data_IF_267564275147
#
_entry.id   IF_267564275147
#
_cell.length_a   1.000
_cell.length_b   1.000
_cell.length_c   1.000
_cell.angle_alpha   90.00
_cell.angle_beta   90.00
_cell.angle_gamma   90.00
#
_symmetry.space_group_name_H-M   'P 1'
#
loop_
_entity.id
_entity.type
_entity.pdbx_description
1 polymer ?
#
# COMPACT_ATOMS: atom_id res chain seq x y z
N UNK A 1 -5.02 10.29 -10.82
CA UNK A 1 -3.26 10.08 -10.68
C UNK A 1 -3.13 8.80 -9.88
N UNK A 2 -2.00 8.46 -10.85
CA UNK A 2 -1.46 6.82 -10.02
C UNK A 2 0.12 7.24 -10.09
N UNK A 3 1.17 6.12 -10.19
CA UNK A 3 2.21 5.93 -10.29
C UNK A 3 2.69 5.78 -12.12
N UNK A 4 3.56 7.08 -12.06
CA UNK A 4 3.79 7.18 -13.26
C UNK A 4 3.85 7.74 -14.41
N UNK A 5 2.40 8.45 -13.29
CA UNK A 5 1.73 9.80 -13.78
C UNK A 5 2.45 11.17 -13.43
N UNK A 6 2.45 12.31 -14.46
CA UNK A 6 3.04 13.42 -14.14
C UNK A 6 2.44 14.16 -13.23
N UNK A 7 2.93 14.80 -12.31
CA UNK A 7 2.24 15.61 -11.58
C UNK A 7 2.11 17.19 -12.10
N UNK A 8 0.59 17.56 -12.11
CA UNK A 8 0.51 18.66 -12.45
C UNK A 8 0.95 20.09 -11.50
N UNK A 9 2.21 20.94 -12.45
CA UNK A 9 2.31 22.49 -11.17
C UNK A 9 1.22 22.84 -10.73
N UNK A 10 1.72 23.51 -9.48
CA UNK A 10 0.73 24.42 -8.96
C UNK A 10 1.42 25.15 -8.32
N UNK A 11 0.89 26.10 -7.98
CA UNK A 11 0.92 27.13 -6.84
C UNK A 11 0.18 27.95 -5.85
N UNK A 12 0.61 27.36 -4.40
CA UNK A 12 -0.18 27.48 -3.14
C UNK A 12 0.28 28.46 -2.06
N UNK A 13 -0.16 29.36 -1.78
CA UNK A 13 0.48 29.54 -0.28
C UNK A 13 0.37 29.09 0.12
N UNK A 14 2.08 28.92 1.55
CA UNK A 14 2.46 28.02 3.09
C UNK A 14 1.38 28.61 4.37
N UNK A 15 1.70 27.98 4.99
CA UNK A 15 1.20 28.50 6.42
C UNK A 15 2.00 29.50 6.90
N UNK A 16 3.17 30.46 5.99
CA UNK A 16 3.63 31.26 6.38
C UNK A 16 3.01 32.77 5.30
N UNK A 17 1.88 32.31 4.52
CA UNK A 17 1.94 33.46 3.64
C UNK A 17 2.64 33.46 2.03
N UNK A 18 3.67 32.68 2.42
CA UNK A 18 4.72 32.60 1.06
C UNK A 18 4.24 31.69 0.01
N UNK A 19 3.77 32.12 -1.43
CA UNK A 19 4.05 31.00 -2.28
C UNK A 19 4.60 30.36 -2.68
N UNK A 20 4.41 29.16 -2.35
CA UNK A 20 5.34 27.28 -3.21
C UNK A 20 4.50 27.01 -4.02
N UNK A 21 5.31 26.74 -5.42
CA UNK A 21 5.43 26.45 -6.43
C UNK A 21 5.45 24.73 -6.62
N UNK A 22 5.14 23.54 -6.82
CA UNK A 22 5.40 22.06 -6.72
C UNK A 22 6.93 21.77 -7.82
N UNK A 23 6.80 22.11 -8.30
CA UNK A 23 8.35 22.36 -9.59
C UNK A 23 9.52 23.48 -8.37
N UNK A 24 9.49 24.46 -7.68
CA UNK A 24 10.43 24.62 -7.37
C UNK A 24 10.91 24.18 -5.53
N UNK A 25 9.88 23.09 -5.32
CA UNK A 25 9.77 22.54 -4.14
C UNK A 25 10.91 21.35 -4.50
N UNK A 26 10.32 21.06 -6.14
CA UNK A 26 11.45 20.01 -6.24
C UNK A 26 12.43 20.02 -6.84
N UNK A 27 13.14 21.12 -7.08
CA UNK A 27 14.66 21.67 -7.44
C UNK A 27 15.75 20.85 -5.95
N UNK A 28 15.08 20.58 -4.48
CA UNK A 28 15.97 20.37 -3.93
C UNK A 28 15.67 19.05 -3.50
N UNK A 29 14.90 18.05 -4.13
CA UNK A 29 14.76 16.68 -4.49
C UNK A 29 12.76 16.16 -4.30
N UNK A 30 13.33 15.12 -4.22
CA UNK A 30 11.67 14.29 -3.97
C UNK A 30 10.97 15.30 -3.07
N UNK A 31 9.43 15.09 -3.64
CA UNK A 31 8.49 15.75 -2.41
C UNK A 31 7.75 14.72 -2.33
N UNK A 32 7.60 14.51 -1.17
CA UNK A 32 6.59 13.83 -0.37
C UNK A 32 5.24 14.83 0.47
N UNK A 33 4.21 14.82 -0.78
CA UNK A 33 2.94 15.65 -0.63
C UNK A 33 1.81 14.98 -0.30
N UNK A 34 1.45 15.10 1.07
CA UNK A 34 0.14 14.74 1.71
C UNK A 34 -1.08 15.75 2.26
N UNK A 35 -1.73 15.02 1.45
CA UNK A 35 -3.37 15.51 1.55
C UNK A 35 -4.28 14.96 3.15
N UNK A 36 -4.44 15.83 3.78
CA UNK A 36 -5.47 15.43 4.52
C UNK A 36 -6.47 16.32 5.34
N UNK A 37 -7.66 15.85 5.24
CA UNK A 37 -9.15 16.47 5.32
C UNK A 37 -9.43 17.54 5.63
N UNK A 38 -8.82 17.87 7.09
CA UNK A 38 -9.12 19.14 8.09
C UNK A 38 -7.38 19.25 9.31
N UNK A 39 -7.45 20.33 9.49
CA UNK A 39 -6.26 20.95 10.15
C UNK A 39 -6.70 20.81 11.56
N UNK A 40 -5.76 20.47 12.41
CA UNK A 40 -6.09 20.23 14.02
C UNK A 40 -7.26 19.19 14.47
N UNK A 41 -7.05 18.43 13.37
CA UNK A 41 -8.16 17.04 14.05
C UNK A 41 -7.37 16.00 14.84
N UNK A 42 -7.97 15.00 15.43
CA UNK A 42 -7.03 14.35 15.75
C UNK A 42 -5.74 13.46 15.08
N UNK A 43 -6.84 12.68 14.26
CA UNK A 43 -6.26 12.27 13.07
C UNK A 43 -5.06 12.71 12.69
N UNK A 44 -5.40 13.88 11.98
CA UNK A 44 -4.44 14.74 10.74
C UNK A 44 -3.52 14.82 11.83
N UNK A 45 -3.59 15.30 12.89
CA UNK A 45 -2.51 15.80 14.20
C UNK A 45 -1.41 14.84 14.31
N UNK A 46 -2.16 13.41 14.52
CA UNK A 46 -1.14 12.30 14.60
C UNK A 46 -0.25 12.20 13.25
N UNK A 47 -1.16 12.30 12.33
CA UNK A 47 -0.30 12.04 11.04
C UNK A 47 0.54 13.25 10.20
N UNK A 48 0.79 14.45 11.10
CA UNK A 48 1.41 15.73 10.71
C UNK A 48 2.52 15.25 11.14
N UNK A 49 1.92 15.22 12.80
CA UNK A 49 3.47 15.77 14.21
C UNK A 49 4.50 13.53 13.23
N UNK A 50 3.52 12.46 12.85
CA UNK A 50 4.77 11.70 12.07
C UNK A 50 5.42 11.96 11.40
N UNK A 51 5.06 12.51 10.23
CA UNK A 51 5.75 12.92 9.15
C UNK A 51 6.58 13.87 9.75
N UNK A 52 6.43 14.92 10.68
CA UNK A 52 7.56 16.22 11.79
C UNK A 52 8.94 14.42 12.29
N UNK A 53 8.22 13.78 13.28
CA UNK A 53 8.89 13.07 13.91
C UNK A 53 10.56 12.39 13.31
N UNK A 54 9.57 12.05 11.63
CA UNK A 54 10.37 11.51 10.63
C UNK A 54 11.32 12.31 9.76
N UNK A 55 11.75 13.59 10.53
CA UNK A 55 12.39 14.72 9.81
C UNK A 55 13.92 14.51 9.24
N UNK A 56 14.39 13.32 10.25
CA UNK A 56 15.88 12.94 9.86
C UNK A 56 15.98 12.07 8.48
N UNK A 57 15.09 11.26 8.92
CA UNK A 57 14.62 9.81 7.78
C UNK A 57 14.08 10.50 6.04
N UNK A 58 13.82 11.41 6.26
CA UNK A 58 13.10 11.79 4.78
C UNK A 58 14.26 12.71 4.23
N UNK A 59 15.05 13.87 5.41
CA UNK A 59 16.47 13.95 4.89
C UNK A 59 17.37 13.29 4.83
N UNK A 60 17.63 11.84 4.60
CA UNK A 60 18.39 11.18 4.42
C UNK A 60 18.33 10.43 3.28
N UNK A 61 16.80 10.65 2.92
CA UNK A 61 16.33 10.26 1.42
C UNK A 61 16.41 11.02 0.66
N UNK A 62 17.00 12.05 1.26
CA UNK A 62 16.60 13.65 -0.05
C UNK A 62 15.32 14.22 0.10
N UNK A 63 14.32 13.73 0.31
CA UNK A 63 12.96 13.77 0.55
C UNK A 63 12.59 15.10 1.37
N UNK A 64 11.72 16.06 0.66
CA UNK A 64 11.09 17.16 1.42
C UNK A 64 9.55 16.64 2.03
N UNK A 65 9.06 16.88 2.72
CA UNK A 65 7.78 16.71 2.96
C UNK A 65 7.01 18.04 3.42
N UNK A 66 5.70 17.82 2.45
CA UNK A 66 4.45 18.85 2.09
C UNK A 66 3.42 18.35 2.50
N UNK A 67 2.49 19.22 4.05
CA UNK A 67 1.06 19.17 3.63
C UNK A 67 0.48 19.87 2.84
N UNK A 68 -0.93 19.02 2.67
CA UNK A 68 -1.84 19.86 1.93
C UNK A 68 -3.33 19.92 2.66
N UNK A 69 -4.19 21.16 2.49
CA UNK A 69 -5.57 20.73 3.24
C UNK A 69 -6.37 21.99 2.18
N UNK A 70 -7.68 21.54 1.81
CA UNK A 70 -8.86 22.63 2.17
C UNK A 70 -8.77 24.06 3.05
N UNK A 71 -8.12 23.89 4.29
CA UNK A 71 -8.14 25.01 5.09
C UNK A 71 -7.57 26.04 4.96
N UNK A 72 -7.58 27.53 5.21
CA UNK A 72 -7.27 29.10 5.15
C UNK A 72 -5.77 28.60 5.47
N UNK A 73 -5.10 29.18 5.11
CA UNK A 73 -3.59 29.98 5.50
C UNK A 73 -3.68 30.22 7.06
N UNK A 74 -4.50 31.12 7.13
CA UNK A 74 -4.47 31.02 8.83
C UNK A 74 -4.73 30.16 10.02
N UNK A 75 -5.62 28.99 9.26
CA UNK A 75 -5.43 27.79 9.89
C UNK A 75 -4.73 26.56 9.91
N UNK A 76 -3.81 27.04 9.09
CA UNK A 76 -2.54 26.22 8.86
C UNK A 76 -1.66 26.93 9.31
N UNK A 77 -1.38 28.19 9.44
CA UNK A 77 -0.38 28.41 10.52
C UNK A 77 -0.75 28.08 11.86
N UNK A 78 -2.21 28.48 12.52
CA UNK A 78 -2.22 28.17 14.02
C UNK A 78 -1.63 27.03 14.25
N UNK A 79 -1.85 25.77 13.25
CA UNK A 79 -1.88 24.27 13.39
C UNK A 79 -0.19 24.34 13.20
N UNK A 80 0.29 24.44 12.18
CA UNK A 80 1.91 24.82 12.06
C UNK A 80 2.89 24.80 13.48
N UNK A 81 2.39 26.88 13.87
CA UNK A 81 2.89 26.79 14.82
C UNK A 81 1.97 25.78 16.24
N UNK A 82 1.08 25.64 16.25
CA UNK A 82 0.49 24.61 17.34
C UNK A 82 1.38 23.30 17.71
N UNK A 83 1.93 22.68 16.55
CA UNK A 83 2.52 21.59 16.34
C UNK A 83 3.78 21.56 16.08
N UNK A 84 4.48 22.84 16.08
CA UNK A 84 5.90 22.76 15.70
C UNK A 84 6.70 22.43 14.55
N UNK A 85 5.67 22.59 13.05
CA UNK A 85 5.92 21.85 11.99
C UNK A 85 7.50 22.34 11.35
N UNK A 86 8.26 21.79 10.53
CA UNK A 86 9.85 22.45 9.97
C UNK A 86 9.28 22.03 8.72
N UNK A 87 7.97 21.51 8.31
CA UNK A 87 7.79 21.74 6.78
C UNK A 87 6.33 22.36 6.19
N UNK A 88 6.27 23.11 4.83
CA UNK A 88 5.45 23.76 4.40
C UNK A 88 4.14 22.84 4.55
N UNK A 89 3.17 23.45 5.56
CA UNK A 89 1.39 23.12 4.98
C UNK A 89 0.88 24.39 3.92
N UNK A 90 0.50 23.98 2.92
CA UNK A 90 -0.05 24.73 1.74
C UNK A 90 -1.73 24.58 1.84
N UNK A 91 -1.92 25.93 1.92
CA UNK A 91 -3.29 25.70 1.75
C UNK A 91 -4.35 26.06 0.28
N UNK A 92 -5.29 25.46 0.35
CA UNK A 92 -5.84 24.46 -1.12
C UNK A 92 -7.42 25.15 -1.22
N UNK A 93 -8.27 26.47 -0.58
CA UNK A 93 -8.97 26.46 -0.39
C UNK A 93 -9.96 26.38 -1.24
N UNK A 94 -9.89 26.56 -2.36
CA UNK A 94 -10.47 26.21 -3.69
C UNK A 94 -10.90 24.86 -4.33
N UNK A 95 -10.21 24.18 -3.46
CA UNK A 95 -9.93 22.31 -3.92
C UNK A 95 -9.78 22.57 -4.93
N UNK A 96 -8.67 23.54 -5.68
CA UNK A 96 -8.27 23.16 -7.01
C UNK A 96 -7.54 21.79 -7.42
N UNK A 97 -6.64 21.92 -6.29
CA UNK A 97 -5.04 21.30 -6.35
C UNK A 97 -5.18 19.89 -6.17
N UNK A 98 -6.55 19.76 -4.92
CA UNK A 98 -7.16 18.51 -4.46
C UNK A 98 -8.16 17.83 -5.38
N UNK A 99 -8.61 18.49 -6.53
CA UNK A 99 -9.22 18.25 -8.17
C UNK A 99 -8.00 17.35 -9.06
N UNK A 100 -7.58 18.52 -9.35
CA UNK A 100 -6.31 17.75 -10.12
C UNK A 100 -5.71 16.47 -9.60
N UNK A 101 -5.13 16.30 -8.47
CA UNK A 101 -4.59 15.36 -7.67
C UNK A 101 -5.43 13.98 -8.13
N UNK A 102 -7.06 14.16 -7.94
CA UNK A 102 -8.41 13.71 -7.76
C UNK A 102 -8.38 13.28 -6.66
N UNK A 103 -7.96 13.87 -5.67
CA UNK A 103 -7.86 13.75 -4.18
C UNK A 103 -9.64 14.21 -3.29
N UNK A 104 -10.33 15.22 -4.19
CA UNK A 104 -10.90 15.39 -3.85
C UNK A 104 -12.60 14.69 -3.72
N UNK A 105 -13.19 14.93 -2.94
CA UNK A 105 -14.71 13.97 -2.73
C UNK A 105 -15.94 14.80 -3.45
N UNK A 106 -16.93 13.81 -3.98
CA UNK A 106 -17.78 14.49 -4.67
C UNK A 106 -18.32 14.04 -5.91
N UNK A 107 -19.59 14.05 -6.35
CA UNK A 107 -20.47 13.85 -7.50
C UNK A 107 -19.29 13.92 -8.78
N UNK A 108 -18.88 15.52 -8.93
CA UNK A 108 -18.18 15.69 -10.04
C UNK A 108 -16.80 14.95 -10.22
N UNK A 109 -16.17 14.25 -9.31
CA UNK A 109 -14.99 13.30 -9.26
C UNK A 109 -15.21 12.20 -10.05
N UNK A 110 -16.94 12.15 -10.66
CA UNK A 110 -17.05 10.83 -10.64
C UNK A 110 -17.81 11.26 -12.91
N UNK A 111 -18.00 12.56 -13.14
CA UNK A 111 -17.91 12.80 -14.35
C UNK A 111 -17.13 12.94 -15.12
N UNK A 112 -16.09 12.93 -14.66
CA UNK A 112 -14.82 12.41 -15.63
C UNK A 112 -14.12 11.13 -15.95
N UNK A 113 -14.98 9.82 -15.43
CA UNK A 113 -14.60 8.81 -14.76
C UNK A 113 -15.93 8.16 -15.84
N UNK A 114 -17.10 8.68 -16.47
CA UNK A 114 -18.47 8.24 -16.92
C UNK A 114 -17.89 8.33 -18.16
N UNK A 115 -16.91 8.68 -18.93
CA UNK A 115 -16.58 8.16 -20.43
C UNK A 115 -16.39 6.88 -20.98
N UNK A 116 -16.03 6.11 -20.08
CA UNK A 116 -15.81 4.62 -19.79
C UNK A 116 -16.73 3.86 -18.92
N UNK A 117 -17.52 3.21 -19.64
CA UNK A 117 -18.58 1.97 -19.29
C UNK A 117 -19.65 2.37 -18.35
N UNK A 118 -21.18 2.02 -19.22
CA UNK A 118 -21.69 1.42 -19.01
C UNK A 118 -21.92 0.01 -19.34
N UNK A 119 -22.51 -0.91 -18.77
CA UNK A 119 -23.49 -1.29 -17.58
C UNK A 119 -22.84 -2.43 -16.49
N UNK A 120 -22.80 -2.73 -15.51
CA UNK A 120 -24.54 -3.35 -14.88
C UNK A 120 -24.92 -3.53 -13.65
N UNK A 121 -25.78 -3.70 -13.39
CA UNK A 121 -26.71 -3.21 -11.44
C UNK A 121 -26.61 -4.22 -10.60
N UNK A 122 -26.66 -4.06 -9.69
CA UNK A 122 -27.65 -4.44 -8.30
C UNK A 122 -26.82 -5.99 -7.69
N UNK A 123 -26.73 -5.39 -6.06
CA UNK A 123 -26.23 -5.94 -5.09
C UNK A 123 -25.42 -5.47 -4.09
N UNK A 124 -25.65 -5.32 -3.20
CA UNK A 124 -26.77 -5.44 -2.14
C UNK A 124 -26.82 -4.28 -0.56
N UNK A 125 -27.55 -4.15 0.25
CA UNK A 125 -27.63 -3.28 1.23
C UNK A 125 -26.97 -3.96 2.74
N UNK A 126 -26.08 -3.38 2.85
CA UNK A 126 -25.39 -3.65 4.62
C UNK A 126 -24.04 -2.42 4.61
N UNK A 127 -25.20 -1.05 4.62
CA UNK A 127 -24.11 0.10 5.42
C UNK A 127 -23.92 -0.30 6.98
N UNK A 128 -23.46 -0.94 7.01
CA UNK A 128 -22.33 -0.89 8.66
C UNK A 128 -22.37 0.49 8.80
N UNK A 129 -22.77 1.31 10.21
CA UNK A 129 -22.48 2.53 10.15
C UNK A 129 -21.20 3.03 9.77
N UNK A 130 -20.70 3.51 9.01
CA UNK A 130 -19.71 4.65 8.40
C UNK A 130 -19.37 5.91 8.57
N UNK A 131 -19.55 6.40 10.11
CA UNK A 131 -19.85 7.63 10.43
C UNK A 131 -20.30 8.79 9.54
N UNK A 132 -21.58 9.31 9.55
CA UNK A 132 -21.90 10.71 8.60
C UNK A 132 -20.93 11.46 8.40
N UNK A 133 -19.98 11.65 9.26
CA UNK A 133 -18.73 12.65 9.34
C UNK A 133 -18.04 12.29 8.17
N UNK A 134 -17.50 10.91 7.60
CA UNK A 134 -16.22 10.91 6.66
C UNK A 134 -17.26 11.25 5.22
N UNK A 135 -18.60 11.63 5.49
CA UNK A 135 -19.52 11.78 4.03
C UNK A 135 -18.87 13.30 3.90
N UNK A 136 -18.57 14.02 4.74
CA UNK A 136 -19.37 15.83 5.05
C UNK A 136 -17.32 16.18 4.43
N UNK A 137 -16.44 15.33 4.46
CA UNK A 137 -15.35 16.07 4.68
C UNK A 137 -14.78 15.95 2.70
N UNK A 138 -14.07 16.92 2.53
CA UNK A 138 -14.33 17.56 0.73
C UNK A 138 -12.67 16.73 0.40
N UNK A 139 -12.04 16.01 0.89
CA UNK A 139 -10.38 16.02 0.74
C UNK A 139 -10.15 14.41 1.26
N UNK A 140 -10.07 12.96 0.28
CA UNK A 140 -9.46 11.91 0.88
C UNK A 140 -8.00 12.01 1.61
N UNK A 141 -8.10 11.35 2.57
CA UNK A 141 -6.38 11.62 2.54
C UNK A 141 -5.39 10.20 1.67
N UNK A 142 -4.33 10.96 1.38
CA UNK A 142 -3.85 10.53 -0.08
C UNK A 142 -2.41 11.21 0.42
N UNK A 143 -1.33 10.37 0.12
CA UNK A 143 0.50 11.00 0.02
C UNK A 143 0.68 10.46 -1.19
N UNK A 144 1.49 11.24 -2.21
CA UNK A 144 2.18 11.43 -3.15
C UNK A 144 3.77 11.58 -2.93
N UNK A 145 4.47 10.37 -3.57
CA UNK A 145 5.81 10.40 -3.20
C UNK A 145 6.07 11.36 -5.04
N UNK A 146 5.99 12.42 -5.07
CA UNK A 146 6.78 12.85 -6.29
C UNK A 146 7.92 13.08 -6.58
N UNK A 147 8.70 12.59 -7.84
CA UNK A 147 10.01 12.92 -8.09
C UNK A 147 10.74 14.22 -9.00
N UNK A 148 11.74 14.52 -8.68
CA UNK A 148 12.48 15.83 -9.71
C UNK A 148 11.78 16.38 -10.72
N UNK A 149 11.85 15.59 -11.48
CA UNK A 149 11.26 15.53 -12.77
C UNK A 149 9.67 15.25 -13.08
N UNK A 150 8.65 15.81 -11.63
CA UNK A 150 7.48 15.66 -11.14
C UNK A 150 6.78 14.06 -11.53
N UNK A 151 7.17 12.99 -11.74
CA UNK A 151 7.32 11.79 -11.60
C UNK A 151 6.51 11.44 -10.70
N UNK A 152 4.78 11.13 -10.50
CA UNK A 152 4.61 10.42 -9.08
C UNK A 152 5.38 9.32 -9.04
N UNK A 153 6.06 8.67 -7.89
CA UNK A 153 6.79 7.11 -8.06
C UNK A 153 5.91 6.07 -7.02
N UNK A 154 4.96 7.06 -6.07
CA UNK A 154 4.07 5.91 -5.36
C UNK A 154 2.97 6.46 -5.06
N UNK A 155 1.97 6.11 -4.39
CA UNK A 155 0.43 6.76 -4.17
C UNK A 155 0.13 5.81 -3.18
N UNK A 156 -0.02 6.53 -1.97
CA UNK A 156 -0.28 6.13 -0.61
C UNK A 156 -1.80 6.25 -0.40
N UNK A 157 -2.58 5.53 -0.18
CA UNK A 157 -4.19 5.90 -0.24
C UNK A 157 -4.78 5.16 1.27
N UNK A 158 -4.78 5.32 2.70
CA UNK A 158 -4.99 4.87 3.55
C UNK A 158 -6.16 6.17 4.70
N UNK A 159 -7.34 5.90 4.44
CA UNK A 159 -7.75 6.54 5.24
C UNK A 159 -8.14 6.25 6.83
N UNK A 160 -7.73 5.54 6.59
CA UNK A 160 -8.04 4.87 8.57
C UNK A 160 -6.31 4.58 9.47
N UNK A 161 -5.75 4.62 8.83
CA UNK A 161 -4.62 4.68 9.59
C UNK A 161 -3.65 5.76 9.13
N UNK A 162 -3.39 6.65 9.79
CA UNK A 162 -2.60 8.05 9.33
C UNK A 162 -1.09 7.90 9.27
N UNK A 163 -0.76 7.19 9.97
CA UNK A 163 0.41 6.85 10.29
C UNK A 163 1.27 6.52 9.13
N UNK A 164 0.59 5.48 8.76
CA UNK A 164 0.78 4.42 7.33
C UNK A 164 1.83 5.45 6.10
N UNK A 165 1.15 6.40 6.17
CA UNK A 165 1.73 7.51 4.93
C UNK A 165 2.64 8.11 5.06
N UNK A 166 3.45 8.09 6.68
CA UNK A 166 4.82 9.06 6.21
C UNK A 166 5.77 7.31 5.99
N UNK A 167 5.40 6.03 7.00
CA UNK A 167 6.00 5.32 6.99
C UNK A 167 6.72 4.46 5.26
N UNK A 168 5.09 4.40 4.95
CA UNK A 168 5.00 3.82 3.21
C UNK A 168 5.64 4.92 2.00
N UNK A 169 6.20 5.74 2.53
CA UNK A 169 6.42 7.17 1.70
C UNK A 169 7.91 6.58 1.76
N UNK A 170 8.52 7.11 3.06
CA UNK A 170 10.11 6.69 3.23
C UNK A 170 10.74 5.47 2.93
N UNK A 171 9.46 3.98 3.34
CA UNK A 171 10.19 2.88 2.75
C UNK A 171 10.60 3.09 1.24
N UNK A 172 9.73 3.47 0.66
CA UNK A 172 9.58 3.36 -0.82
C UNK A 172 10.97 4.36 -1.14
N UNK A 173 11.13 5.57 -0.87
CA UNK A 173 12.49 6.33 -1.08
C UNK A 173 13.51 5.73 -0.84
N UNK A 174 13.59 4.99 0.22
CA UNK A 174 14.52 4.25 0.72
C UNK A 174 15.44 2.93 0.03
N UNK A 175 13.93 2.50 -0.94
CA UNK A 175 14.60 1.22 -1.94
C UNK A 175 14.70 1.97 -3.10
N UNK A 176 13.96 3.10 -3.29
CA UNK A 176 14.55 3.87 -4.75
C UNK A 176 15.54 3.86 -5.14
N UNK A 177 15.98 4.81 -4.07
CA UNK A 177 17.81 5.57 -3.78
C UNK A 177 18.55 4.33 -4.36
N UNK A 178 18.18 3.30 -3.30
CA UNK A 178 19.47 1.78 -3.98
C UNK A 178 19.20 1.54 -5.13
N UNK A 179 18.33 1.44 -6.09
CA UNK A 179 18.25 0.95 -7.54
C UNK A 179 18.70 2.10 -8.13
N UNK A 180 18.87 3.41 -7.74
CA UNK A 180 19.45 4.20 -8.59
C UNK A 180 20.84 4.53 -8.34
N UNK A 181 21.61 4.46 -7.56
CA UNK A 181 23.22 4.27 -7.65
C UNK A 181 23.76 3.30 -8.43
N UNK A 182 24.63 4.06 -9.39
CA UNK A 182 25.04 2.93 -10.24
C UNK A 182 26.48 2.11 -9.19
N UNK A 183 26.72 0.75 -9.54
CA UNK A 183 27.79 0.42 -9.12
C UNK A 183 28.51 0.78 -9.86
N UNK A 184 29.56 0.72 -9.05
CA UNK A 184 31.21 1.37 -9.18
C UNK A 184 31.85 0.26 -9.75
N UNK A 185 32.13 0.14 -11.48
CA UNK A 185 32.95 -0.93 -11.75
C UNK A 185 34.40 -0.97 -12.08
N UNK A 186 35.33 -0.88 -10.86
CA UNK A 186 36.80 -0.52 -11.04
C UNK A 186 37.44 -2.24 -10.59
N UNK A 187 38.13 -3.23 -11.83
CA UNK A 187 38.09 -4.30 -11.65
C UNK A 187 39.20 -4.72 -10.71
N UNK A 188 40.04 -5.67 -11.22
CA UNK A 188 39.94 -6.81 -12.39
C UNK A 188 39.88 -8.24 -11.64
N UNK A 189 39.61 -9.12 -12.84
CA UNK A 189 39.73 -10.57 -12.56
C UNK A 189 41.05 -11.55 -11.57
N UNK A 190 40.35 -12.29 -10.88
CA UNK A 190 41.24 -13.81 -10.61
C UNK A 190 40.13 -14.05 -9.17
N UNK A 191 39.51 -15.33 -8.84
CA UNK A 191 39.82 -16.49 -9.45
C UNK A 191 38.89 -17.20 -8.96
N UNK A 192 38.71 -18.38 -10.11
CA UNK A 192 37.48 -19.07 -10.49
C UNK A 192 37.27 -20.24 -9.57
N UNK A 193 38.06 -20.31 -8.10
CA UNK A 193 38.04 -21.15 -7.19
C UNK A 193 38.67 -20.96 -5.33
N UNK A 194 37.40 -20.44 -5.35
CA UNK A 194 37.36 -19.90 -3.71
C UNK A 194 36.13 -19.73 -3.85
N UNK A 195 35.20 -20.51 -2.84
CA UNK A 195 33.42 -20.16 -1.79
C UNK A 195 34.36 -19.71 -0.82
N UNK A 196 34.16 -18.40 0.12
CA UNK A 196 33.82 -18.12 1.29
C UNK A 196 32.49 -17.82 1.55
N UNK A 197 31.58 -18.66 2.30
CA UNK A 197 30.37 -18.46 2.44
C UNK A 197 29.79 -16.77 3.07
N UNK A 198 29.24 -16.91 2.75
CA UNK A 198 28.43 -15.35 3.29
C UNK A 198 27.04 -15.48 3.12
N UNK A 199 26.72 -15.46 4.53
CA UNK A 199 24.96 -15.12 4.95
C UNK A 199 24.09 -14.13 4.32
N UNK A 200 23.46 -14.88 3.08
CA UNK A 200 22.14 -14.50 2.18
C UNK A 200 21.12 -13.73 3.10
N UNK A 201 21.09 -12.16 3.53
CA UNK A 201 19.46 -11.53 3.33
C UNK A 201 19.16 -11.57 1.84
N UNK A 202 17.79 -11.68 1.99
CA UNK A 202 16.88 -11.78 1.15
C UNK A 202 16.72 -10.50 0.13
N UNK A 203 17.27 -11.05 -1.07
CA UNK A 203 17.16 -10.48 -2.27
C UNK A 203 15.70 -10.31 -2.34
N UNK A 204 15.29 -9.26 -2.62
CA UNK A 204 13.67 -9.07 -3.28
C UNK A 204 14.08 -8.57 -4.32
N UNK A 205 14.38 -9.42 -5.38
CA UNK A 205 14.28 -8.85 -7.16
C UNK A 205 12.93 -9.02 -7.45
N UNK A 206 12.74 -8.24 -7.96
CA UNK A 206 11.03 -7.64 -7.96
C UNK A 206 10.80 -8.68 -9.33
N UNK A 207 9.15 -9.59 -8.85
CA UNK A 207 8.60 -10.41 -9.55
C UNK A 207 7.04 -9.62 -10.44
N UNK A 208 7.68 -9.34 -11.69
CA UNK A 208 6.77 -8.96 -12.58
C UNK A 208 7.29 -8.70 -13.93
N UNK A 209 7.45 -10.62 -14.41
CA UNK A 209 7.42 -11.28 -15.90
C UNK A 209 7.43 -12.37 -14.93
N UNK A 210 6.39 -13.20 -14.89
CA UNK A 210 5.65 -14.11 -16.47
C UNK A 210 4.38 -14.25 -15.76
N UNK A 211 3.65 -12.96 -16.70
CA UNK A 211 1.99 -13.76 -16.40
C UNK A 211 1.64 -13.37 -17.90
N UNK A 212 1.57 -15.01 -18.58
CA UNK A 212 1.10 -15.46 -19.98
C UNK A 212 -0.70 -15.01 -19.35
N UNK A 213 -0.90 -14.06 -20.49
CA UNK A 213 -2.48 -13.27 -20.33
C UNK A 213 -3.48 -14.63 -19.82
N UNK A 214 -3.93 -14.84 -18.85
CA UNK A 214 -5.26 -15.07 -18.15
C UNK A 214 -5.80 -14.59 -16.86
N UNK A 215 -6.15 -13.22 -17.31
CA UNK A 215 -7.50 -12.45 -16.29
C UNK A 215 -8.35 -12.87 -16.53
N UNK A 216 -8.85 -14.37 -16.49
CA UNK A 216 -9.98 -14.89 -16.59
C UNK A 216 -10.84 -15.31 -14.57
N UNK A 217 -12.29 -15.15 -14.45
CA UNK A 217 -12.47 -14.79 -13.39
C UNK A 217 -12.48 -16.42 -12.66
N UNK A 218 -12.82 -16.56 -11.53
CA UNK A 218 -13.12 -16.92 -10.50
C UNK A 218 -12.99 -17.78 -9.45
N UNK A 219 -12.37 -17.77 -8.51
CA UNK A 219 -12.94 -17.93 -7.31
C UNK A 219 -12.97 -16.69 -6.09
N UNK A 220 -13.60 -15.58 -5.65
CA UNK A 220 -13.17 -15.08 -4.10
C UNK A 220 -13.37 -15.91 -3.45
N UNK A 221 -12.21 -16.40 -3.25
CA UNK A 221 -11.85 -17.47 -2.47
C UNK A 221 -11.74 -16.36 -0.99
N UNK A 222 -13.05 -17.78 -0.15
CA UNK A 222 -13.33 -17.31 1.46
C UNK A 222 -12.11 -17.17 2.47
N UNK A 223 -11.89 -16.26 3.11
CA UNK A 223 -10.87 -15.93 3.95
C UNK A 223 -10.55 -17.04 4.95
N UNK A 224 -11.61 -18.14 5.22
CA UNK A 224 -11.86 -18.86 5.36
C UNK A 224 -11.90 -20.37 5.42
N UNK A 225 -11.59 -20.25 3.59
CA UNK A 225 -11.19 -21.79 2.92
C UNK A 225 -10.34 -22.33 3.40
N UNK A 226 -10.28 -23.25 4.11
CA UNK A 226 -9.26 -24.19 4.43
C UNK A 226 -8.79 -24.58 3.23
N UNK A 227 -7.01 -24.49 2.67
CA UNK A 227 -6.41 -25.08 2.31
C UNK A 227 -5.32 -26.75 2.25
N UNK A 228 -6.02 -27.49 1.43
CA UNK A 228 -5.47 -28.88 1.55
C UNK A 228 -4.30 -29.25 0.76
N UNK A 229 -2.78 -29.71 1.10
CA UNK A 229 -2.02 -30.03 0.23
C UNK A 229 -2.45 -31.92 -0.66
N UNK A 230 -2.26 -31.57 -2.06
CA UNK A 230 -2.85 -33.26 -2.45
C UNK A 230 -1.77 -33.95 -2.51
N UNK A 231 -1.39 -35.26 -2.52
CA UNK A 231 -0.46 -36.01 -3.02
C UNK A 231 -0.13 -36.44 -4.51
N UNK A 232 -0.81 -35.86 -5.38
CA UNK A 232 -0.33 -35.39 -6.93
C UNK A 232 0.93 -35.01 -6.53
N UNK A 233 1.45 -34.38 -5.76
CA UNK A 233 3.20 -33.79 -5.69
C UNK A 233 4.13 -34.53 -5.75
N UNK A 234 4.26 -35.64 -6.40
CA UNK A 234 5.26 -36.63 -6.60
C UNK A 234 6.34 -35.76 -7.72
N UNK A 235 5.98 -35.02 -8.07
CA UNK A 235 7.00 -34.14 -8.63
C UNK A 235 6.98 -32.92 -9.28
N UNK A 236 7.13 -32.11 -7.46
CA UNK A 236 6.64 -30.69 -7.33
C UNK A 236 7.78 -30.07 -8.58
N UNK A 237 7.41 -29.44 -9.59
CA UNK A 237 8.65 -28.33 -10.86
C UNK A 237 9.84 -27.65 -9.25
N UNK A 238 10.72 -28.10 -9.28
CA UNK A 238 11.82 -27.62 -9.06
C UNK A 238 11.95 -25.77 -8.52
N UNK A 239 11.55 -25.56 -7.44
CA UNK A 239 11.34 -24.01 -7.31
C UNK A 239 12.63 -23.61 -6.43
N UNK A 240 12.63 -22.70 -6.44
CA UNK A 240 14.13 -22.26 -5.63
C UNK A 240 14.10 -22.74 -4.37
N UNK A 241 14.57 -22.99 -3.79
CA UNK A 241 14.57 -22.88 -1.91
C UNK A 241 14.45 -21.69 -1.58
N UNK A 242 13.46 -21.60 -0.63
CA UNK A 242 12.20 -20.40 0.01
C UNK A 242 11.41 -19.98 -0.54
N UNK A 243 11.00 -20.62 -2.23
CA UNK A 243 9.91 -20.05 -2.86
C UNK A 243 8.70 -20.18 -1.79
N UNK A 244 7.71 -19.22 -1.86
CA UNK A 244 6.45 -18.97 -1.53
C UNK A 244 5.42 -19.80 -2.04
N UNK A 245 5.69 -20.51 -3.27
CA UNK A 245 4.52 -21.83 -3.25
C UNK A 245 5.14 -22.56 -2.49
N UNK A 246 6.53 -23.12 -2.29
CA UNK A 246 6.58 -24.53 -1.69
C UNK A 246 6.24 -24.07 -0.20
N UNK A 247 6.70 -22.90 0.23
CA UNK A 247 6.00 -22.81 1.83
C UNK A 247 4.68 -22.79 1.83
N UNK A 248 3.83 -22.31 0.62
CA UNK A 248 2.27 -22.49 1.17
C UNK A 248 1.95 -24.06 0.56
N UNK A 249 2.33 -24.93 0.21
CA UNK A 249 2.28 -26.25 0.08
C UNK A 249 2.94 -26.69 1.76
N UNK A 250 3.54 -26.73 2.05
CA UNK A 250 4.30 -27.29 3.13
C UNK A 250 3.39 -26.80 4.49
N UNK A 251 2.76 -25.56 4.43
CA UNK A 251 1.78 -25.15 5.83
C UNK A 251 0.04 -25.58 5.39
N UNK A 252 0.27 -26.11 4.28
CA UNK A 252 -1.31 -26.78 3.62
C UNK A 252 -1.36 -28.43 3.70
N UNK A 253 -0.62 -29.10 4.49
CA UNK A 253 -0.32 -30.18 5.27
C UNK A 253 -0.97 -29.87 6.74
N UNK A 254 -1.37 -29.22 7.11
CA UNK A 254 -2.45 -28.75 8.29
C UNK A 254 -3.83 -27.96 8.12
N UNK A 255 -4.38 -27.86 6.52
CA UNK A 255 -5.38 -27.46 6.07
C UNK A 255 -5.50 -26.04 6.86
N UNK A 256 -5.07 -24.91 6.92
CA UNK A 256 -5.03 -23.07 7.00
C UNK A 256 -5.58 -22.89 6.41
N UNK A 257 -6.52 -22.11 7.13
CA UNK A 257 -7.19 -21.20 6.06
C UNK A 257 -6.54 -20.15 5.36
N UNK A 258 -6.89 -19.32 4.06
CA UNK A 258 -6.11 -18.82 3.26
C UNK A 258 -5.79 -17.12 4.26
N UNK A 259 -6.56 -16.54 5.20
CA UNK A 259 -6.22 -15.96 5.86
C UNK A 259 -5.07 -16.19 6.98
N UNK A 260 -4.71 -17.40 7.39
CA UNK A 260 -3.79 -17.70 7.97
C UNK A 260 -2.33 -17.83 7.49
N UNK A 261 -2.44 -18.42 6.07
CA UNK A 261 -1.67 -18.98 4.92
C UNK A 261 -1.23 -17.30 4.71
N UNK A 262 -1.87 -16.06 4.66
CA UNK A 262 -1.35 -15.24 4.37
C UNK A 262 -0.50 -14.28 5.84
N UNK A 263 -1.16 -14.49 6.76
CA UNK A 263 -0.28 -14.46 7.78
C UNK A 263 1.15 -14.91 8.33
N UNK A 264 0.93 -16.03 8.00
CA UNK A 264 2.48 -17.00 8.09
C UNK A 264 3.55 -15.97 7.29
N UNK A 265 2.91 -16.28 5.61
CA UNK A 265 3.86 -15.92 4.67
C UNK A 265 3.83 -14.55 4.63
N UNK A 266 3.65 -13.45 5.72
CA UNK A 266 3.53 -12.05 5.69
C UNK A 266 3.80 -11.54 4.01
N UNK A 267 2.08 -12.23 3.54
CA UNK A 267 2.23 -11.36 1.95
C UNK A 267 0.34 -11.15 2.09
N UNK A 268 0.14 -10.27 1.39
CA UNK A 268 -1.32 -9.26 0.97
C UNK A 268 -2.02 -10.62 0.78
N UNK A 269 -3.42 -10.50 1.51
CA UNK A 269 -4.27 -11.45 0.98
C UNK A 269 -4.68 -11.47 -0.32
N UNK A 270 -4.65 -10.68 -0.90
CA UNK A 270 -4.96 -10.68 -2.60
C UNK A 270 -3.68 -11.61 -3.32
N UNK A 271 -2.21 -11.57 -2.66
CA UNK A 271 -1.41 -12.26 -3.79
C UNK A 271 -1.66 -13.41 -2.94
N UNK A 272 -1.64 -13.78 -1.59
CA UNK A 272 -2.01 -14.96 -1.34
C UNK A 272 -3.56 -15.89 -1.58
N UNK A 273 -4.16 -15.26 -2.33
CA UNK A 273 -5.64 -15.68 -3.03
C UNK A 273 -5.04 -16.20 -4.16
N UNK A 274 -4.16 -15.24 -4.56
CA UNK A 274 -3.98 -15.70 -6.00
C UNK A 274 -3.13 -16.83 -6.23
N UNK A 275 -2.20 -16.65 -5.50
CA UNK A 275 -1.30 -17.94 -5.32
C UNK A 275 -1.75 -19.22 -4.83
N UNK A 276 -2.74 -19.23 -4.12
CA UNK A 276 -3.71 -20.66 -3.35
C UNK A 276 -4.72 -21.26 -4.95
N UNK A 277 -4.65 -19.81 -5.69
CA UNK A 277 -5.90 -19.77 -6.83
C UNK A 277 -5.14 -20.89 -8.11
N UNK A 278 -3.78 -20.28 -8.36
CA UNK A 278 -3.00 -20.86 -9.10
C UNK A 278 -2.47 -22.32 -9.12
N UNK A 279 -2.44 -22.20 -7.65
CA UNK A 279 -1.65 -23.53 -7.14
C UNK A 279 -2.66 -24.60 -7.07
N UNK A 280 -3.95 -24.35 -6.98
CA UNK A 280 -5.63 -25.68 -7.06
C UNK A 280 -5.28 -25.81 -8.33
N UNK A 281 -5.68 -24.65 -9.21
CA UNK A 281 -5.99 -24.83 -10.73
C UNK A 281 -4.76 -25.55 -11.52
N UNK A 282 -3.46 -25.70 -11.05
CA UNK A 282 -2.02 -26.69 -10.97
C UNK A 282 -2.33 -28.28 -10.55
N UNK A 283 -3.44 -28.37 -9.46
CA UNK A 283 -3.77 -29.73 -9.26
C UNK A 283 -2.80 -29.89 -7.27
N UNK A 284 -1.67 -28.96 -7.32
CA UNK A 284 -0.83 -28.98 -6.09
C UNK A 284 -1.83 -28.67 -5.12
N UNK A 285 -3.15 -28.46 -4.82
CA UNK A 285 -3.65 -27.53 -3.29
C UNK A 285 -5.24 -28.19 -3.85
N UNK A 286 -6.12 -28.39 -2.83
CA UNK A 286 -7.53 -28.05 -2.81
C UNK A 286 -8.08 -26.90 -1.68
N UNK A 287 -9.11 -26.75 -2.39
CA UNK A 287 -9.64 -25.60 -1.49
C UNK A 287 -10.68 -25.80 -1.02
N UNK A 288 -11.40 -26.16 0.16
CA UNK A 288 -12.40 -26.63 0.54
C UNK A 288 -13.80 -25.24 1.13
N UNK A 289 -14.40 -25.95 1.26
CA UNK A 289 -15.72 -24.36 1.55
C UNK A 289 -15.62 -24.12 2.70
N UNK A 290 -16.00 -22.89 3.02
CA UNK A 290 -15.99 -21.61 3.88
C UNK A 290 -16.32 -22.26 5.24
N UNK A 291 -17.59 -23.03 5.22
CA UNK A 291 -18.51 -23.56 6.12
C UNK A 291 -19.47 -25.38 5.49
N UNK A 292 -19.08 -25.85 5.87
CA UNK A 292 -19.53 -27.33 5.40
C UNK A 292 -20.67 -27.27 6.74
N UNK A 293 -21.67 -28.37 6.13
CA UNK A 293 -23.11 -28.84 6.75
C UNK A 293 -22.29 -30.13 7.48
N UNK A 294 -21.26 -30.31 7.51
CA UNK A 294 -21.19 -31.58 7.99
C UNK A 294 -20.94 -31.39 9.25
N UNK A 295 -19.82 -30.28 9.48
CA UNK A 295 -18.82 -29.89 10.53
C UNK A 295 -20.05 -29.70 11.96
N UNK A 296 -19.48 -30.05 13.29
CA UNK A 296 -20.02 -29.58 14.31
C UNK A 296 -19.58 -28.40 14.57
N UNK A 297 -20.13 -27.96 15.83
CA UNK A 297 -20.43 -26.68 16.39
C UNK A 297 -19.11 -26.04 16.84
N UNK A 298 -18.38 -27.17 16.93
CA UNK A 298 -16.81 -27.15 17.80
C UNK A 298 -15.61 -27.02 16.82
N UNK A 299 -15.91 -27.78 15.75
CA UNK A 299 -14.74 -27.95 14.86
C UNK A 299 -15.15 -26.23 13.89
N UNK A 300 -16.23 -25.86 13.85
CA UNK A 300 -16.93 -24.49 13.18
C UNK A 300 -16.22 -23.17 14.20
N UNK A 301 -16.20 -23.24 15.69
CA UNK A 301 -15.89 -22.97 16.62
C UNK A 301 -14.16 -22.43 16.21
N UNK A 302 -13.43 -23.60 16.41
CA UNK A 302 -11.95 -23.45 15.83
C UNK A 302 -11.83 -23.11 14.82
N UNK A 303 -12.11 -23.44 13.54
CA UNK A 303 -11.92 -22.69 12.37
C UNK A 303 -12.28 -21.30 12.33
N UNK A 304 -13.52 -20.66 12.83
CA UNK A 304 -13.51 -19.28 12.80
C UNK A 304 -12.61 -18.33 14.33
N UNK A 305 -12.25 -19.12 14.79
CA UNK A 305 -11.03 -18.56 16.01
C UNK A 305 -9.67 -18.72 15.78
N UNK A 306 -9.63 -19.72 14.76
CA UNK A 306 -8.00 -19.66 13.39
C UNK A 306 -8.17 -18.43 12.50
N UNK A 307 -8.81 -18.53 11.91
CA UNK A 307 -9.21 -16.86 11.11
C UNK A 307 -8.83 -15.91 11.37
N UNK A 308 -9.66 -16.05 12.56
CA UNK A 308 -9.56 -14.51 13.23
C UNK A 308 -8.01 -13.89 13.84
N UNK A 309 -8.05 -15.70 14.34
CA UNK A 309 -6.08 -15.02 14.76
C UNK A 309 -5.49 -14.82 13.77
N UNK A 310 -5.23 -15.57 12.45
CA UNK A 310 -4.41 -15.08 11.77
C UNK A 310 -4.79 -13.68 11.08
N UNK A 311 -6.45 -13.26 10.96
CA UNK A 311 -6.97 -11.88 10.66
C UNK A 311 -5.73 -11.09 11.16
N UNK A 312 -6.14 -11.02 12.46
CA UNK A 312 -5.29 -10.07 13.96
C UNK A 312 -4.10 -9.88 13.59
N UNK A 313 -3.30 -10.94 13.39
CA UNK A 313 -1.73 -10.89 12.93
C UNK A 313 -1.36 -10.27 12.03
N UNK A 314 -2.58 -10.43 10.64
CA UNK A 314 -2.20 -9.59 9.51
C UNK A 314 -2.27 -8.23 10.22
N UNK A 315 -3.04 -8.00 10.88
CA UNK A 315 -3.61 -6.56 11.30
C UNK A 315 -2.02 -6.13 12.42
N UNK A 316 -1.14 -6.63 13.14
CA UNK A 316 -0.26 -6.27 13.84
C UNK A 316 1.02 -6.43 13.08
N UNK A 317 0.77 -7.45 11.95
CA UNK A 317 2.47 -7.05 11.23
C UNK A 317 1.88 -6.21 9.79
N UNK A 318 0.83 -5.44 9.88
CA UNK A 318 0.48 -4.22 8.73
C UNK A 318 0.08 -2.92 9.30
#
# INVERSE_FOLDING_TARGET
>A
MIAGDKAPDFTLYDHTGRPRTLSALLAAGPVVLFFFPLASSPICTAQACHFRDLSAEFARVGAQRVGISTDTVTRQAHFARQRSFDYPLLSDTDSVVSELFGVRRGRLAKLRRSVVAREESRRGRHTRRRGLLARVLPVRRTTFVIDTDRTVLTVVANEVRASVHADEALRFLATHKTHQQPKDIGEPASDWFAEPETVDEPSLVRPFTVATGRIDAGVELALEAPVEALDSADNPPSWRKNDVRDQILTWSAQSPSVAELASRLSLPIGATRYLVDDLAAQGYVRVGAPLDDSMTIDERREMITRTLRGLRELRASS
#
